data_IF_567977049603
#
_entry.id   IF_567977049603
#
_cell.length_a   1.000
_cell.length_b   1.000
_cell.length_c   1.000
_cell.angle_alpha   90.00
_cell.angle_beta   90.00
_cell.angle_gamma   90.00
#
_symmetry.space_group_name_H-M   'P 1'
#
loop_
_entity.id
_entity.type
_entity.pdbx_description
1 polymer ?
#
# COMPACT_ATOMS: atom_id res chain seq x y z
N UNK A 1 1.22 -2.92 -18.23
CA UNK A 1 2.22 -4.10 -19.05
C UNK A 1 3.46 -4.06 -19.48
N UNK A 2 4.01 -4.82 -19.24
CA UNK A 2 5.95 -4.51 -19.81
C UNK A 2 6.35 -3.80 -21.48
N UNK A 3 5.28 -4.00 -22.73
CA UNK A 3 4.66 -3.07 -23.37
C UNK A 3 4.77 -1.98 -23.35
N UNK A 4 4.05 -1.07 -22.63
CA UNK A 4 3.12 -0.03 -22.27
C UNK A 4 4.29 0.68 -21.29
N UNK A 5 4.88 -0.01 -20.62
CA UNK A 5 5.51 0.81 -19.49
C UNK A 5 6.41 2.06 -19.86
N UNK A 6 6.85 2.25 -20.64
CA UNK A 6 7.94 3.69 -20.45
C UNK A 6 6.84 4.50 -21.07
N UNK A 7 5.92 4.49 -21.77
CA UNK A 7 4.49 5.49 -21.88
C UNK A 7 4.09 5.98 -20.90
N UNK A 8 3.49 4.89 -20.31
CA UNK A 8 2.36 5.40 -19.19
C UNK A 8 3.93 5.93 -18.05
N UNK A 9 4.79 5.91 -17.83
CA UNK A 9 5.74 6.45 -16.67
C UNK A 9 6.01 7.92 -17.12
N UNK A 10 6.01 7.92 -18.55
CA UNK A 10 6.21 9.46 -18.90
C UNK A 10 5.00 10.40 -18.58
N UNK A 11 3.79 9.39 -18.85
CA UNK A 11 2.59 10.43 -18.62
C UNK A 11 2.68 10.99 -17.05
N UNK A 12 2.86 9.94 -16.27
CA UNK A 12 2.94 9.96 -14.63
C UNK A 12 3.89 10.75 -14.20
N UNK A 13 5.11 11.51 -15.03
CA UNK A 13 6.14 11.84 -14.86
C UNK A 13 5.66 13.43 -14.80
N UNK A 14 4.48 13.88 -16.03
CA UNK A 14 3.94 14.88 -15.86
C UNK A 14 3.03 15.04 -15.16
N UNK A 15 1.85 13.87 -14.69
CA UNK A 15 0.94 14.11 -13.71
C UNK A 15 1.29 14.22 -12.31
N UNK A 16 2.27 13.67 -12.24
CA UNK A 16 2.40 13.96 -10.51
C UNK A 16 3.00 15.39 -9.72
N UNK A 17 3.29 16.53 -11.04
CA UNK A 17 3.70 17.69 -10.87
C UNK A 17 2.63 18.41 -10.74
N UNK A 18 1.44 17.85 -11.17
CA UNK A 18 -0.16 18.75 -11.12
C UNK A 18 -1.17 18.14 -10.08
N UNK A 19 -1.05 16.56 -9.89
CA UNK A 19 -1.57 15.65 -9.35
C UNK A 19 -0.72 14.93 -8.10
N UNK A 20 -0.62 15.59 -7.18
CA UNK A 20 0.95 15.56 -6.10
C UNK A 20 0.36 14.14 -4.88
N UNK A 21 -1.20 14.08 -5.24
CA UNK A 21 -1.79 12.94 -4.10
C UNK A 21 -1.80 11.57 -4.96
N UNK A 22 -0.78 10.87 -4.25
CA UNK A 22 -0.82 9.42 -4.83
C UNK A 22 -1.63 8.15 -3.79
N UNK A 23 -2.75 7.82 -4.03
CA UNK A 23 -3.11 6.70 -3.72
C UNK A 23 -2.62 5.74 -4.35
N UNK A 24 -2.51 4.46 -3.04
CA UNK A 24 -1.60 3.40 -3.61
C UNK A 24 -2.47 2.17 -2.76
N UNK A 25 -2.12 0.80 -3.32
CA UNK A 25 -2.52 -0.34 -3.18
C UNK A 25 -1.49 -1.55 -3.72
N UNK A 26 -1.49 -2.21 -3.36
CA UNK A 26 -0.21 -3.74 -3.60
C UNK A 26 -1.53 -5.09 -3.55
N UNK A 27 -0.72 -5.92 -4.76
CA UNK A 27 -1.37 -7.27 -4.35
C UNK A 27 -0.27 -8.05 -4.49
N UNK A 28 -0.15 -9.19 -3.52
CA UNK A 28 0.73 -10.17 -3.28
C UNK A 28 0.18 -11.90 -3.27
N UNK A 29 1.34 -12.48 -2.93
CA UNK A 29 0.56 -13.53 -2.76
C UNK A 29 0.57 -14.32 -1.23
N UNK A 30 0.50 -13.35 -0.55
CA UNK A 30 -0.29 -13.18 1.12
C UNK A 30 1.39 -13.47 1.87
N UNK A 31 1.10 -14.38 2.60
CA UNK A 31 2.37 -14.95 3.75
C UNK A 31 2.29 -16.24 4.07
N UNK A 32 3.31 -16.97 3.78
CA UNK A 32 3.70 -18.46 3.81
C UNK A 32 4.53 -18.40 5.09
N UNK A 33 5.37 -17.74 5.41
CA UNK A 33 6.39 -17.83 6.49
C UNK A 33 6.25 -17.30 7.85
N UNK A 34 6.43 -17.48 9.00
CA UNK A 34 6.66 -17.19 10.20
C UNK A 34 7.83 -17.09 10.90
N UNK A 35 8.35 -15.82 11.52
CA UNK A 35 9.77 -16.19 12.53
C UNK A 35 9.50 -17.11 13.34
N UNK A 36 10.61 -17.12 13.92
CA UNK A 36 10.93 -18.15 15.19
C UNK A 36 11.80 -17.48 15.13
N UNK A 37 11.28 -17.00 16.79
CA UNK A 37 12.71 -16.04 17.96
C UNK A 37 11.93 -15.77 19.16
N UNK A 38 12.76 -14.58 19.89
CA UNK A 38 12.39 -13.84 20.91
C UNK A 38 11.92 -12.88 20.12
N UNK A 39 11.04 -12.10 20.50
CA UNK A 39 11.02 -10.73 19.63
C UNK A 39 11.05 -9.54 20.97
N UNK A 40 11.32 -8.65 20.83
CA UNK A 40 11.29 -7.04 21.64
C UNK A 40 9.65 -6.74 21.98
N UNK A 41 8.84 -6.76 21.01
CA UNK A 41 7.61 -6.37 21.35
C UNK A 41 7.08 -6.97 19.84
N UNK A 42 4.99 -6.59 20.14
CA UNK A 42 4.56 -7.33 19.42
C UNK A 42 4.73 -6.56 17.98
N UNK A 43 5.38 -5.29 17.62
CA UNK A 43 5.26 -4.74 16.58
C UNK A 43 6.74 -4.97 15.64
N UNK A 44 7.82 -5.35 16.80
CA UNK A 44 8.73 -5.78 16.41
C UNK A 44 8.59 -7.47 15.69
N UNK A 45 7.30 -8.30 16.25
CA UNK A 45 6.83 -9.68 15.49
C UNK A 45 6.04 -9.28 14.31
N UNK A 46 5.21 -8.23 14.56
CA UNK A 46 4.76 -7.96 13.18
C UNK A 46 5.86 -7.63 12.11
N UNK A 47 7.03 -6.40 12.70
CA UNK A 47 7.77 -6.09 11.02
C UNK A 47 9.12 -7.40 10.93
N UNK A 48 9.11 -8.26 11.66
CA UNK A 48 9.40 -9.51 11.00
C UNK A 48 9.16 -10.52 10.49
N UNK A 49 7.48 -10.51 10.51
CA UNK A 49 6.87 -10.71 10.18
C UNK A 49 6.49 -10.60 8.71
N UNK A 50 6.29 -9.15 8.25
CA UNK A 50 6.02 -8.65 7.20
C UNK A 50 7.88 -8.82 6.49
N UNK A 51 8.73 -8.13 7.41
CA UNK A 51 10.04 -8.34 6.81
C UNK A 51 10.01 -10.04 5.88
N UNK A 52 10.14 -11.04 7.05
CA UNK A 52 10.34 -12.47 6.15
C UNK A 52 9.25 -12.70 5.06
N UNK A 53 8.53 -12.41 5.10
CA UNK A 53 7.34 -12.41 3.83
C UNK A 53 7.71 -11.89 2.33
N UNK A 54 7.96 -10.76 2.92
CA UNK A 54 8.09 -9.31 1.87
C UNK A 54 9.64 -9.80 1.15
N UNK A 55 10.57 -10.27 1.94
CA UNK A 55 11.64 -10.97 1.52
C UNK A 55 11.76 -12.19 0.08
N UNK A 56 10.50 -12.82 0.69
CA UNK A 56 10.96 -13.95 -0.08
C UNK A 56 9.85 -14.35 -0.87
N UNK A 57 8.61 -13.44 -1.01
CA UNK A 57 7.64 -13.52 -1.97
C UNK A 57 8.14 -12.06 -3.11
N UNK A 58 7.31 -12.22 -4.74
CA UNK A 58 7.40 -11.41 -5.51
C UNK A 58 5.89 -10.60 -5.36
N UNK A 59 5.44 -9.58 -5.34
CA UNK A 59 4.71 -8.33 -5.81
C UNK A 59 4.05 -8.71 -7.37
N UNK A 60 2.58 -8.53 -7.09
CA UNK A 60 1.57 -9.27 -8.44
C UNK A 60 1.45 -8.19 -8.78
N UNK A 61 0.89 -7.04 -8.04
CA UNK A 61 0.39 -5.86 -8.54
C UNK A 61 0.75 -4.68 -7.70
N UNK A 62 0.93 -3.39 -8.64
CA UNK A 62 1.16 -2.22 -8.13
C UNK A 62 -0.26 -1.03 -8.50
N UNK A 63 -1.36 -0.44 -7.88
CA UNK A 63 -2.35 0.27 -8.25
C UNK A 63 -1.80 2.04 -7.72
N UNK A 64 -1.68 2.83 -8.56
CA UNK A 64 -1.36 3.97 -8.23
C UNK A 64 -2.52 4.61 -8.67
N UNK A 65 -3.09 6.09 -8.09
CA UNK A 65 -4.15 6.71 -8.11
C UNK A 65 -3.55 8.09 -8.32
N UNK A 66 -3.90 9.30 -9.00
CA UNK A 66 -3.54 10.57 -8.83
C UNK A 66 -4.80 11.64 -8.68
N UNK A 67 -4.28 12.50 -8.18
CA UNK A 67 -5.14 13.68 -7.77
C UNK A 67 -4.41 14.72 -7.33
N UNK A 68 -5.40 16.28 -7.17
CA UNK A 68 -4.21 17.04 -6.30
C UNK A 68 -5.22 17.38 -4.91
N UNK A 69 -5.19 18.35 -4.62
CA UNK A 69 -4.78 18.63 -2.90
C UNK A 69 -6.23 18.86 -2.56
N UNK A 70 -7.65 18.77 -3.59
CA UNK A 70 -9.17 19.32 -3.23
C UNK A 70 -9.82 17.68 -3.37
N UNK A 71 -8.83 16.98 -3.92
CA UNK A 71 -9.26 15.44 -4.33
C UNK A 71 -9.94 15.36 -5.54
N UNK A 72 -9.83 16.27 -6.77
CA UNK A 72 -9.91 15.72 -7.68
C UNK A 72 -9.10 15.10 -9.10
N UNK A 73 -9.83 14.27 -9.58
CA UNK A 73 -8.56 13.11 -10.00
C UNK A 73 -8.30 13.65 -11.28
N UNK A 74 -7.24 13.25 -11.77
CA UNK A 74 -6.91 13.66 -12.83
C UNK A 74 -7.48 13.30 -14.29
N UNK A 75 -7.55 14.30 -15.13
CA UNK A 75 -8.32 14.04 -16.23
C UNK A 75 -8.14 12.98 -16.85
N UNK A 76 -8.75 12.29 -17.38
CA UNK A 76 -8.45 10.94 -18.56
C UNK A 76 -8.08 9.55 -17.45
N UNK A 77 -7.33 9.27 -17.89
CA UNK A 77 -6.80 8.23 -17.09
C UNK A 77 -5.97 8.65 -15.54
N UNK A 78 -6.74 9.02 -14.82
CA UNK A 78 -5.83 8.54 -13.40
C UNK A 78 -5.79 7.62 -12.05
N UNK A 79 -5.76 6.64 -12.72
CA UNK A 79 -5.31 5.24 -12.25
C UNK A 79 -4.65 4.04 -13.00
N UNK A 80 -3.41 3.61 -12.17
CA UNK A 80 -2.49 2.64 -13.16
C UNK A 80 -2.32 1.61 -12.69
N UNK A 81 -2.69 0.64 -12.87
CA UNK A 81 -2.58 -0.31 -12.71
C UNK A 81 -1.46 -1.38 -13.09
N UNK A 82 -0.01 -1.30 -12.72
CA UNK A 82 1.03 -2.13 -13.03
C UNK A 82 0.69 -3.69 -12.75
N UNK A 83 1.19 -4.48 -13.65
CA UNK A 83 1.14 -5.83 -13.37
C UNK A 83 2.53 -6.45 -13.71
N UNK A 84 3.06 -6.97 -12.51
CA UNK A 84 4.58 -7.58 -12.71
C UNK A 84 4.70 -8.94 -13.09
N UNK A 85 5.63 -9.04 -13.85
CA UNK A 85 6.12 -10.78 -13.88
C UNK A 85 6.02 -11.36 -12.49
N UNK A 86 5.10 -12.48 -12.81
CA UNK A 86 4.53 -13.55 -11.90
C UNK A 86 4.84 -14.62 -12.40
N UNK A 87 4.84 -15.89 -11.99
CA UNK A 87 5.00 -17.00 -12.25
C UNK A 87 4.97 -18.22 -11.25
N UNK A 88 3.41 -18.87 -11.51
CA UNK A 88 3.16 -19.84 -10.96
C UNK A 88 3.79 -21.45 -10.43
N UNK A 89 4.66 -21.34 -11.84
CA UNK A 89 5.91 -22.86 -11.73
C UNK A 89 7.31 -22.68 -11.31
N UNK A 90 7.28 -20.85 -10.87
CA UNK A 90 8.75 -20.88 -10.00
C UNK A 90 8.57 -20.03 -9.30
N UNK A 91 7.87 -19.00 -8.33
CA UNK A 91 7.56 -18.68 -7.61
C UNK A 91 6.90 -19.09 -6.25
N UNK A 92 7.33 -18.40 -5.10
CA UNK A 92 6.52 -19.15 -4.04
C UNK A 92 5.36 -17.84 -3.49
N UNK A 93 4.22 -18.71 -3.28
CA UNK A 93 3.12 -18.20 -2.48
C UNK A 93 1.68 -19.26 -1.95
N UNK A 94 0.95 -18.34 -1.35
CA UNK A 94 -0.32 -19.11 -0.43
C UNK A 94 -0.91 -19.41 -1.56
N UNK A 95 -1.54 -20.40 -1.38
CA UNK A 95 -2.48 -21.33 -2.18
C UNK A 95 -4.02 -20.60 -2.21
N UNK A 96 -4.19 -20.07 -0.89
CA UNK A 96 -5.70 -19.20 -0.99
C UNK A 96 -5.46 -18.11 -0.96
N UNK A 97 -4.15 -17.24 -1.35
CA UNK A 97 -4.21 -15.92 -1.93
C UNK A 97 -4.22 -16.14 -3.28
N UNK A 98 -3.58 -17.03 -3.80
CA UNK A 98 -3.67 -17.12 -5.72
C UNK A 98 -5.18 -17.64 -5.96
N UNK A 99 -5.97 -18.14 -5.24
CA UNK A 99 -6.89 -18.83 -5.25
C UNK A 99 -8.29 -17.37 -5.39
N UNK A 100 -7.96 -16.56 -3.94
CA UNK A 100 -8.49 -15.28 -4.07
C UNK A 100 -8.40 -14.60 -6.06
N UNK A 101 -7.08 -13.99 -5.68
CA UNK A 101 -6.95 -13.17 -6.77
C UNK A 101 -6.86 -13.88 -8.13
N UNK A 102 -7.30 -15.06 -8.67
CA UNK A 102 -7.50 -15.73 -9.46
C UNK A 102 -9.10 -15.39 -9.59
N UNK A 103 -9.97 -15.33 -8.76
CA UNK A 103 -11.09 -15.46 -8.70
C UNK A 103 -11.44 -14.02 -8.72
N UNK A 104 -10.83 -12.60 -8.04
CA UNK A 104 -10.62 -11.32 -8.56
C UNK A 104 -10.35 -11.13 -10.05
N UNK A 105 -10.07 -11.92 -10.57
CA UNK A 105 -9.79 -11.62 -12.29
C UNK A 105 -8.15 -11.31 -12.87
N UNK A 106 -7.49 -11.75 -11.82
CA UNK A 106 -6.24 -11.55 -12.18
C UNK A 106 -5.41 -13.16 -12.92
N UNK A 107 -4.76 -12.46 -13.60
CA UNK A 107 -4.12 -13.35 -14.89
C UNK A 107 -2.84 -13.67 -14.98
N UNK A 108 -2.90 -15.03 -14.41
CA UNK A 108 -1.19 -15.43 -14.09
C UNK A 108 -0.84 -15.67 -15.08
N UNK A 109 -0.77 -16.20 -16.01
CA UNK A 109 -0.68 -16.68 -17.63
C UNK A 109 0.34 -15.21 -18.21
N UNK A 110 -0.85 -14.29 -18.25
CA UNK A 110 -0.46 -13.02 -18.69
C UNK A 110 0.93 -12.27 -17.84
N UNK A 111 1.00 -12.40 -16.51
CA UNK A 111 1.84 -12.14 -15.42
C UNK A 111 3.30 -12.79 -15.73
N UNK A 112 3.30 -14.10 -16.17
CA UNK A 112 4.38 -14.56 -16.74
C UNK A 112 4.93 -14.15 -18.01
N UNK A 113 4.10 -14.20 -18.78
CA UNK A 113 4.24 -13.93 -20.36
C UNK A 113 4.73 -12.83 -20.52
N UNK A 114 4.05 -11.51 -19.91
CA UNK A 114 4.10 -10.11 -20.26
C UNK A 114 3.89 -9.02 -19.30
N UNK A 115 4.77 -9.49 -17.76
CA UNK A 115 4.77 -9.02 -16.62
C UNK A 115 5.42 -8.26 -16.79
N UNK A 116 5.85 -6.51 -15.93
CA UNK A 116 6.76 -5.80 -16.19
C UNK A 116 7.66 -6.77 -15.12
N UNK A 117 9.18 -6.34 -15.27
CA UNK A 117 10.46 -6.78 -14.53
C UNK A 117 9.97 -5.53 -13.76
N UNK A 118 10.49 -6.17 -12.16
CA UNK A 118 10.68 -4.98 -10.96
C UNK A 118 11.74 -4.22 -10.82
N UNK A 119 12.77 -4.67 -11.53
CA UNK A 119 13.95 -4.16 -11.49
C UNK A 119 13.93 -2.74 -12.00
N UNK A 120 13.56 -2.98 -13.70
CA UNK A 120 13.40 -1.90 -14.78
C UNK A 120 12.16 -0.91 -14.47
N UNK A 121 10.58 -1.29 -13.23
CA UNK A 121 10.17 -0.46 -12.72
C UNK A 121 10.88 0.29 -11.84
N UNK A 122 11.44 -0.56 -11.27
CA UNK A 122 12.31 0.53 -9.93
C UNK A 122 13.33 1.58 -10.80
N UNK A 123 14.32 1.48 -11.91
CA UNK A 123 14.75 2.54 -12.36
C UNK A 123 13.57 3.42 -12.80
N UNK A 124 12.68 3.40 -13.65
CA UNK A 124 11.75 4.28 -14.09
C UNK A 124 11.23 5.29 -12.64
N UNK A 125 11.05 4.28 -11.80
CA UNK A 125 10.32 5.02 -10.59
C UNK A 125 11.06 6.09 -9.91
N UNK A 126 12.24 5.46 -9.55
CA UNK A 126 13.38 6.10 -8.70
C UNK A 126 13.36 8.15 -9.32
N UNK A 127 13.25 7.86 -10.74
CA UNK A 127 13.99 9.22 -11.46
C UNK A 127 12.29 9.77 -12.10
N UNK A 128 11.30 9.31 -11.41
CA UNK A 128 9.85 9.79 -11.92
C UNK A 128 9.31 10.91 -11.17
N UNK A 129 9.98 11.88 -10.19
CA UNK A 129 9.37 12.03 -9.50
C UNK A 129 8.43 11.78 -8.06
N UNK A 130 8.08 10.87 -8.30
CA UNK A 130 6.81 9.82 -7.20
C UNK A 130 7.67 9.74 -5.51
N UNK A 131 9.12 9.35 -5.98
CA UNK A 131 9.50 8.92 -4.81
C UNK A 131 10.76 10.14 -4.78
N UNK A 132 11.32 10.49 -3.26
CA UNK A 132 12.62 11.21 -2.86
C UNK A 132 12.02 12.59 -3.29
N UNK A 133 10.81 13.03 -3.38
CA UNK A 133 10.49 14.22 -3.27
C UNK A 133 9.53 14.71 -2.01
N UNK A 134 9.33 15.84 -2.00
CA UNK A 134 8.70 16.62 -0.48
C UNK A 134 7.51 16.69 -1.01
N UNK A 135 7.22 17.28 -2.15
CA UNK A 135 5.78 17.72 -2.50
C UNK A 135 4.64 16.39 -2.78
N UNK A 136 5.14 15.22 -2.90
CA UNK A 136 4.47 13.79 -3.10
C UNK A 136 3.56 14.04 -1.83
N UNK A 137 2.36 13.46 -1.69
CA UNK A 137 1.39 12.81 -0.69
C UNK A 137 1.09 11.50 -0.44
N UNK A 138 1.54 10.22 -0.36
CA UNK A 138 0.98 9.23 -0.55
C UNK A 138 0.11 8.88 0.43
N UNK A 139 -1.02 8.12 -0.09
CA UNK A 139 -2.03 7.61 0.85
C UNK A 139 -2.79 6.02 0.42
N UNK A 140 -2.70 5.85 1.92
CA UNK A 140 -2.88 4.40 1.88
C UNK A 140 -3.54 3.58 2.86
N UNK A 141 -3.99 2.04 2.70
CA UNK A 141 -4.65 1.69 3.83
C UNK A 141 -3.80 0.62 3.94
N UNK A 142 -4.06 0.52 5.66
CA UNK A 142 -3.19 -0.83 6.51
C UNK A 142 -2.11 -1.58 5.63
N UNK A 143 -1.07 -0.37 5.45
CA UNK A 143 -0.23 0.01 4.00
C UNK A 143 1.31 -0.94 4.71
N UNK A 144 1.56 -1.67 5.45
CA UNK A 144 2.97 -1.59 5.92
C UNK A 144 3.73 -2.48 4.85
N UNK A 145 2.86 -4.29 4.32
CA UNK A 145 3.47 -4.77 3.34
C UNK A 145 3.62 -3.78 1.72
N UNK A 146 2.54 -2.87 1.82
CA UNK A 146 2.51 -2.06 1.11
C UNK A 146 3.77 -1.71 0.75
N UNK A 147 4.63 -0.62 1.25
CA UNK A 147 5.48 0.09 1.79
C UNK A 147 6.56 -0.98 1.86
N UNK A 148 6.46 -2.19 2.14
CA UNK A 148 7.52 -3.45 1.98
C UNK A 148 7.98 -3.73 0.49
N UNK A 149 6.88 -3.89 0.13
CA UNK A 149 7.00 -3.78 -1.66
C UNK A 149 8.11 -2.75 -2.41
N UNK A 150 7.63 -1.70 -2.17
CA UNK A 150 7.81 -0.83 -2.70
C UNK A 150 9.48 -0.69 -1.96
N UNK A 151 9.76 -0.76 -0.82
CA UNK A 151 11.05 -0.35 -0.18
C UNK A 151 12.39 -1.26 -0.61
N UNK A 152 11.51 -2.96 -1.27
CA UNK A 152 12.59 -3.74 -1.56
C UNK A 152 12.60 -3.74 -3.13
N UNK A 153 11.63 -3.11 -3.48
CA UNK A 153 11.84 -2.27 -5.09
C UNK A 153 12.78 -1.77 -5.49
N UNK A 154 12.83 -0.59 -4.80
CA UNK A 154 13.08 0.44 -4.44
C UNK A 154 14.83 0.38 -4.37
N UNK A 155 15.07 0.07 -2.86
CA UNK A 155 16.15 -0.39 -2.65
C UNK A 155 16.48 -1.42 -3.52
N UNK A 156 16.34 -2.49 -4.06
CA UNK A 156 17.25 -3.39 -4.63
C UNK A 156 17.75 -4.84 -3.40
N UNK A 157 17.41 -4.28 -2.46
CA UNK A 157 18.02 -5.10 -1.10
C UNK A 157 16.96 -6.49 -0.39
N UNK A 158 17.30 -6.87 0.09
CA UNK A 158 16.36 -6.95 1.54
C UNK A 158 16.08 -6.39 2.58
N UNK A 159 15.16 -6.25 3.10
CA UNK A 159 14.29 -5.37 4.37
C UNK A 159 15.44 -5.13 5.04
N UNK A 160 15.69 -3.67 5.60
CA UNK A 160 16.14 -3.93 7.13
C UNK A 160 16.29 -4.85 7.96
N UNK A 161 17.35 -5.15 8.99
CA UNK A 161 16.59 -5.85 10.16
C UNK A 161 16.29 -5.57 10.98
N UNK A 162 16.23 -4.24 11.11
CA UNK A 162 15.16 -3.23 12.53
C UNK A 162 14.09 -2.66 11.73
N UNK A 163 13.05 -2.42 12.67
CA UNK A 163 12.10 -1.97 12.44
C UNK A 163 12.41 -0.20 12.21
N UNK A 164 13.22 0.59 13.03
CA UNK A 164 13.55 1.82 13.16
C UNK A 164 14.35 2.16 11.77
N UNK A 165 15.22 1.50 11.76
CA UNK A 165 16.09 1.16 10.11
C UNK A 165 15.26 1.59 8.86
N UNK A 166 14.37 0.52 9.02
CA UNK A 166 12.91 0.39 7.83
C UNK A 166 12.67 2.11 7.90
N UNK A 167 11.89 2.28 9.25
CA UNK A 167 11.70 3.75 8.78
C UNK A 167 12.17 4.69 8.55
N UNK A 168 13.52 4.81 9.11
CA UNK A 168 14.30 5.57 8.94
C UNK A 168 14.15 5.87 7.09
N UNK A 169 14.93 4.68 6.35
CA UNK A 169 15.05 4.45 4.89
C UNK A 169 14.12 5.07 4.34
N UNK A 170 12.26 4.91 4.66
CA UNK A 170 11.44 4.19 4.02
C UNK A 170 10.87 5.97 4.02
N UNK A 171 11.18 6.96 5.30
CA UNK A 171 11.27 8.37 5.18
C UNK A 171 11.80 9.10 4.12
N UNK A 172 12.81 8.78 3.73
CA UNK A 172 13.87 9.50 2.78
C UNK A 172 12.79 9.31 1.63
N UNK A 173 12.70 8.04 0.51
CA UNK A 173 11.72 7.39 -0.69
C UNK A 173 10.42 8.13 -0.31
N UNK A 174 9.45 7.86 0.85
CA UNK A 174 8.15 8.69 1.21
C UNK A 174 8.35 9.73 2.41
N UNK A 175 8.33 11.28 1.98
CA UNK A 175 8.64 11.66 2.82
C UNK A 175 7.26 11.96 3.34
N UNK A 176 6.02 12.15 2.79
CA UNK A 176 4.63 12.20 3.52
C UNK A 176 3.47 10.85 2.95
N UNK A 177 3.55 10.57 3.94
CA UNK A 177 2.26 9.16 4.37
C UNK A 177 1.41 9.50 4.81
N UNK A 178 0.10 9.09 4.89
CA UNK A 178 -0.99 9.23 5.82
C UNK A 178 -1.92 7.48 5.12
N UNK A 179 -1.82 6.64 6.19
CA UNK A 179 -2.34 5.27 6.78
C UNK A 179 -3.64 6.04 6.81
N UNK A 180 -4.68 5.59 5.67
CA UNK A 180 -6.37 5.77 6.43
C UNK A 180 -6.68 4.50 7.57
N UNK A 181 -5.98 3.57 7.59
CA UNK A 181 -6.51 2.79 8.42
C UNK A 181 -5.53 3.30 10.06
N UNK A 182 -4.88 3.97 10.16
CA UNK A 182 -4.32 4.61 11.39
C UNK A 182 -5.16 5.61 11.29
N UNK A 183 -5.60 6.76 10.74
CA UNK A 183 -6.78 7.58 10.80
C UNK A 183 -8.35 7.75 11.51
N UNK A 184 -8.64 6.49 11.06
CA UNK A 184 -9.40 5.99 11.41
C UNK A 184 -9.62 5.63 13.02
N UNK A 185 -8.28 5.56 13.57
CA UNK A 185 -8.22 5.64 14.99
C UNK A 185 -8.86 6.75 16.26
N UNK A 186 -8.49 7.99 14.88
CA UNK A 186 -9.53 8.72 15.19
C UNK A 186 -10.91 9.48 14.66
N UNK A 187 -11.48 8.70 14.12
CA UNK A 187 -12.87 8.67 14.05
C UNK A 187 -14.06 7.91 14.41
N UNK A 188 -14.84 8.20 15.01
CA UNK A 188 -16.08 7.39 16.04
C UNK A 188 -16.46 6.38 14.97
N UNK A 189 -16.83 5.50 15.25
CA UNK A 189 -17.78 4.58 14.24
C UNK A 189 -17.04 3.80 13.61
N UNK A 190 -16.03 4.16 12.38
CA UNK A 190 -14.99 3.12 11.53
C UNK A 190 -14.25 2.42 11.91
N UNK A 191 -14.90 1.08 11.84
CA UNK A 191 -13.86 -0.15 11.67
C UNK A 191 -14.02 -0.87 10.45
N UNK A 192 -13.03 -1.78 10.20
CA UNK A 192 -13.30 -3.02 9.23
C UNK A 192 -12.48 -2.64 8.05
N UNK A 193 -12.39 -3.17 7.03
CA UNK A 193 -11.53 -3.62 5.69
C UNK A 193 -11.80 -1.63 5.12
N UNK A 194 -11.20 -1.66 3.64
CA UNK A 194 -11.71 -1.12 2.65
C UNK A 194 -12.57 -0.71 2.24
N UNK A 195 -13.50 -1.84 1.57
CA UNK A 195 -14.88 -2.04 1.57
C UNK A 195 -15.52 -1.64 2.72
N UNK A 196 -15.25 -1.93 3.72
CA UNK A 196 -16.26 -1.67 4.84
C UNK A 196 -16.35 -0.45 5.53
N UNK A 197 -15.12 0.43 4.87
CA UNK A 197 -14.68 1.86 5.25
C UNK A 197 -15.69 2.77 4.29
N UNK A 198 -15.70 2.24 2.65
CA UNK A 198 -16.02 2.45 1.56
C UNK A 198 -17.55 2.45 1.92
N UNK A 199 -18.07 1.92 2.05
CA UNK A 199 -19.68 1.50 2.39
C UNK A 199 -20.07 2.59 3.13
N UNK A 200 -19.78 2.51 4.80
CA UNK A 200 -19.81 3.16 6.04
C UNK A 200 -19.89 4.99 5.49
N UNK A 201 -18.84 5.25 4.37
CA UNK A 201 -18.80 6.53 3.71
C UNK A 201 -19.30 6.97 2.65
N UNK A 202 -20.26 5.84 2.23
CA UNK A 202 -21.36 6.10 0.80
C UNK A 202 -20.06 6.48 -0.36
N UNK A 203 -18.83 5.74 -0.39
CA UNK A 203 -18.42 5.88 -1.26
C UNK A 203 -18.10 4.49 -2.33
N UNK A 204 -18.97 4.72 -3.51
CA UNK A 204 -18.81 3.61 -4.78
C UNK A 204 -17.26 3.29 -5.60
N UNK A 205 -17.05 1.97 -5.09
CA UNK A 205 -15.84 1.28 -5.73
C UNK A 205 -16.27 1.36 -7.20
N UNK A 206 -14.99 1.71 -8.19
CA UNK A 206 -15.05 1.68 -9.72
C UNK A 206 -13.90 0.86 -9.53
N UNK A 207 -14.17 -0.68 -10.49
CA UNK A 207 -13.53 -1.59 -11.11
C UNK A 207 -13.93 -2.88 -10.36
N UNK A 208 -12.85 -3.98 -10.48
CA UNK A 208 -12.58 -5.17 -9.67
C UNK A 208 -12.05 -5.11 -8.48
N UNK A 209 -12.79 -5.81 -7.23
CA UNK A 209 -12.20 -5.44 -6.13
C UNK A 209 -11.11 -6.94 -6.25
N UNK A 210 -10.07 -6.05 -5.01
CA UNK A 210 -9.13 -7.59 -4.76
C UNK A 210 -8.16 -7.35 -6.08
N UNK A 211 -7.72 -6.13 -6.72
CA UNK A 211 -6.94 -5.31 -7.57
C UNK A 211 -6.39 -4.44 -7.39
N UNK A 212 -5.29 -3.81 -7.61
CA UNK A 212 -4.47 -2.79 -6.65
C UNK A 212 -5.34 -1.43 -7.52
N UNK A 213 -5.25 -1.64 -8.48
CA UNK A 213 -5.76 -0.72 -9.66
C UNK A 213 -7.29 0.13 -9.02
N UNK A 214 -8.01 -0.45 -8.32
CA UNK A 214 -9.09 -0.31 -8.45
C UNK A 214 -9.23 -0.18 -6.81
N UNK A 215 -8.33 -0.75 -6.19
CA UNK A 215 -8.40 -0.62 -4.34
C UNK A 215 -7.56 0.58 -4.08
N UNK A 216 -6.67 1.32 -5.16
CA UNK A 216 -5.96 2.42 -4.81
C UNK A 216 -6.95 3.60 -5.07
N UNK A 217 -7.79 3.30 -6.31
CA UNK A 217 -8.82 4.39 -6.68
C UNK A 217 -9.84 4.26 -5.25
N UNK A 218 -10.51 3.25 -4.65
CA UNK A 218 -11.31 3.17 -3.46
C UNK A 218 -10.71 4.04 -2.40
N UNK A 219 -9.55 3.86 -2.28
CA UNK A 219 -8.50 4.35 -1.10
C UNK A 219 -8.13 6.16 -1.39
N UNK A 220 -8.57 6.31 -2.37
CA UNK A 220 -8.38 7.99 -2.79
C UNK A 220 -9.71 8.52 -2.33
N UNK A 221 -10.99 7.50 -2.84
CA UNK A 221 -11.99 8.70 -2.71
C UNK A 221 -12.15 8.51 -1.41
N UNK A 222 -12.20 7.09 -0.41
CA UNK A 222 -12.45 6.78 0.78
C UNK A 222 -11.52 8.14 1.63
N UNK A 223 -10.25 8.28 1.62
CA UNK A 223 -9.37 9.20 2.32
C UNK A 223 -9.94 10.91 1.96
N UNK A 224 -10.16 11.31 0.73
CA UNK A 224 -10.89 12.31 0.73
C UNK A 224 -11.83 12.64 0.97
N UNK A 225 -13.15 11.98 1.47
CA UNK A 225 -14.53 11.88 2.05
C UNK A 225 -14.37 12.16 3.44
N UNK A 226 -13.40 10.71 4.26
CA UNK A 226 -12.82 10.83 5.64
C UNK A 226 -12.40 12.13 5.95
N UNK A 227 -11.77 12.62 5.24
CA UNK A 227 -11.00 14.11 5.51
C UNK A 227 -11.64 15.36 5.51
N UNK A 228 -12.46 15.23 4.41
CA UNK A 228 -13.76 15.94 4.66
C UNK A 228 -15.15 16.10 6.03
N UNK A 229 -15.24 14.58 6.59
CA UNK A 229 -16.48 14.12 7.19
C UNK A 229 -15.82 14.61 9.28
N UNK A 230 -14.47 13.83 8.73
CA UNK A 230 -13.82 14.04 10.48
C UNK A 230 -12.85 14.36 11.05
N UNK A 231 -12.20 15.31 9.72
CA UNK A 231 -10.92 16.18 9.73
C UNK A 231 -11.19 17.35 9.52
N UNK A 232 -12.69 18.30 8.94
CA UNK A 232 -12.70 19.59 8.52
C UNK A 232 -11.67 20.03 7.26
N UNK A 233 -11.65 18.93 6.49
CA UNK A 233 -10.62 18.91 5.45
C UNK A 233 -8.73 19.57 6.15
N UNK A 234 -8.72 19.77 7.24
CA UNK A 234 -7.17 19.86 7.99
C UNK A 234 -6.62 18.37 8.87
N UNK A 235 -5.52 17.71 8.08
CA UNK A 235 -5.15 16.89 8.89
C UNK A 235 -3.84 16.93 9.62
N UNK A 236 -3.67 16.78 11.02
CA UNK A 236 -2.46 17.59 11.75
C UNK A 236 -1.22 16.38 11.74
N UNK A 237 -0.68 17.53 10.77
CA UNK A 237 0.44 16.09 10.45
C UNK A 237 1.80 15.90 11.27
N UNK A 238 1.30 16.75 12.86
CA UNK A 238 2.16 16.42 13.50
C UNK A 238 2.09 14.70 14.14
N UNK A 239 0.60 14.40 14.48
CA UNK A 239 -0.20 13.29 14.55
C UNK A 239 -0.37 12.17 13.36
N UNK A 240 -0.48 12.42 12.12
CA UNK A 240 -1.01 11.35 10.96
C UNK A 240 -0.08 10.93 10.34
N UNK A 241 1.11 12.13 9.98
CA UNK A 241 2.34 11.85 8.94
C UNK A 241 3.18 10.95 9.28
N UNK A 242 3.33 10.10 8.39
CA UNK A 242 4.52 8.63 8.33
C UNK A 242 4.17 8.20 9.06
N UNK A 243 2.95 7.53 9.62
CA UNK A 243 2.10 6.58 10.41
C UNK A 243 1.85 5.40 9.76
N UNK A 244 2.63 4.14 10.30
CA UNK A 244 1.76 3.30 9.19
C UNK A 244 1.01 2.20 10.36
N UNK A 245 0.00 1.68 10.02
CA UNK A 245 -1.02 1.04 11.23
C UNK A 245 -0.51 -0.23 10.86
N UNK A 246 0.07 -0.35 12.96
CA UNK A 246 0.28 -2.25 13.27
C UNK A 246 2.11 -1.84 13.51
N UNK A 247 2.31 -1.12 12.96
CA UNK A 247 4.27 -0.62 13.09
C UNK A 247 4.41 0.95 13.74
N UNK A 248 5.78 0.69 14.09
CA UNK A 248 6.60 1.47 14.73
C UNK A 248 5.53 2.33 15.98
N UNK A 249 5.35 3.88 15.75
CA UNK A 249 4.63 4.66 16.58
C UNK A 249 2.92 4.28 16.30
N UNK A 250 2.45 3.85 15.34
CA UNK A 250 1.26 3.19 14.91
C UNK A 250 0.92 2.34 15.63
N UNK A 251 1.51 1.34 16.40
CA UNK A 251 1.28 0.07 16.84
C UNK A 251 0.60 0.30 18.28
N UNK A 252 0.91 1.70 19.00
CA UNK A 252 0.45 2.12 20.38
C UNK A 252 -0.43 2.80 20.49
N UNK A 253 -1.24 3.53 19.53
CA UNK A 253 -2.62 4.08 19.43
C UNK A 253 -3.36 2.93 20.25
N UNK A 254 -3.73 3.07 21.35
CA UNK A 254 -4.97 2.80 22.58
C UNK A 254 -5.37 4.00 22.11
N UNK A 255 -6.38 4.64 21.83
CA UNK A 255 -7.53 4.61 22.91
C UNK A 255 -7.98 4.44 24.05
N UNK A 256 -7.76 5.00 25.54
CA UNK A 256 -8.35 4.57 26.57
C UNK A 256 -9.98 4.24 26.79
N UNK A 257 -9.89 3.20 26.60
CA UNK A 257 -10.60 2.08 27.70
C UNK A 257 -10.79 0.60 26.86
N UNK A 258 -10.88 -0.21 27.91
CA UNK A 258 -10.71 -1.68 28.34
C UNK A 258 -10.43 -2.47 27.23
N UNK A 259 -9.81 -3.62 27.57
CA UNK A 259 -9.55 -4.91 27.55
C UNK A 259 -8.99 -6.04 26.64
N UNK A 260 -8.06 -6.79 27.47
CA UNK A 260 -6.89 -7.59 26.35
C UNK A 260 -7.55 -8.77 25.81
N UNK A 261 -6.92 -8.55 24.56
CA UNK A 261 -6.83 -9.71 23.73
C UNK A 261 -5.80 -9.53 22.51
N UNK A 262 -4.85 -10.24 23.02
CA UNK A 262 -3.27 -10.08 21.62
C UNK A 262 -3.68 -10.24 20.31
N UNK A 263 -4.23 -9.52 19.62
CA UNK A 263 -5.14 -9.62 18.17
C UNK A 263 -4.16 -8.44 17.28
N UNK A 264 -2.96 -8.85 16.61
CA UNK A 264 -2.05 -7.64 16.03
C UNK A 264 -3.13 -7.80 15.12
N UNK A 265 -2.43 -6.85 13.55
CA UNK A 265 -2.81 -7.19 12.68
C UNK A 265 -2.62 -8.36 12.18
N UNK A 266 -3.35 -9.48 11.67
CA UNK A 266 -3.95 -10.28 10.87
C UNK A 266 -3.82 -9.83 10.04
N UNK A 267 -2.71 -10.26 8.50
CA UNK A 267 -2.82 -10.34 7.01
C UNK A 267 -4.34 -11.18 7.30
N UNK A 268 -5.27 -9.99 6.63
CA UNK A 268 -6.62 -10.44 6.14
C UNK A 268 -6.96 -10.36 4.68
N UNK A 269 -6.94 -11.54 4.35
CA UNK A 269 -7.40 -11.38 2.75
C UNK A 269 -8.24 -10.67 2.23
N UNK A 270 -9.36 -10.49 3.14
CA UNK A 270 -10.20 -9.17 2.85
C UNK A 270 -9.84 -7.98 3.23
N UNK A 271 -9.02 -7.60 3.82
CA UNK A 271 -9.14 -6.30 4.81
C UNK A 271 -8.04 -4.61 4.03
#
# INVERSE_FOLDING_TARGET
WADTLEGEMATIRDLVQMYPYVSMDTEFPGVVARPIGTFKSSSDFHYQTLRCNVDLLKIIQLGLTFCNEEGELAPGVCTYQFNFKFSLSDDIYAQDSIDLLTRSGIDFKRHDEQGIDVVYFAELLISSGLVLCDEVRWVSFHSGYDFGYLMKLLTCKALPHEEDDFFADMKIYFPQIYDIKYLMKSCEGLKGGLNKLAEDLEVERIGPEHQAGSDSLLTQATFFKMRALFFENDLDSTKYLNILYGFGMGANFNTGKAGGGANGPSWDPES
#
